data_IF_538398719789
#
_entry.id   IF_538398719789
#
_cell.length_a   1.000
_cell.length_b   1.000
_cell.length_c   1.000
_cell.angle_alpha   90.00
_cell.angle_beta   90.00
_cell.angle_gamma   90.00
#
_symmetry.space_group_name_H-M   'P 1'
#
loop_
_entity.id
_entity.type
_entity.pdbx_description
1 polymer ?
#
# COMPACT_ATOMS: atom_id res chain seq x y z
N UNK A 1 30.01 15.59 37.91
CA UNK A 1 30.00 14.01 38.50
C UNK A 1 28.60 14.47 37.84
N UNK A 2 27.49 14.57 38.32
CA UNK A 2 25.89 14.97 37.99
C UNK A 2 25.96 15.13 36.48
N UNK A 3 26.47 15.88 35.91
CA UNK A 3 26.32 16.56 34.50
C UNK A 3 26.41 14.97 33.45
N UNK A 4 27.70 14.06 34.08
CA UNK A 4 27.88 13.03 33.14
C UNK A 4 26.87 11.82 33.02
N UNK A 5 26.53 11.99 34.42
CA UNK A 5 25.02 11.25 34.34
C UNK A 5 23.90 11.28 33.96
N UNK A 6 23.71 12.72 33.81
CA UNK A 6 22.03 13.38 32.84
C UNK A 6 22.24 13.07 31.46
N UNK A 7 23.65 13.09 30.89
CA UNK A 7 23.79 13.55 29.71
C UNK A 7 23.94 11.65 28.79
N UNK A 8 24.17 10.51 29.46
CA UNK A 8 23.96 9.50 29.67
C UNK A 8 22.86 9.23 29.51
N UNK A 9 21.90 9.23 30.84
CA UNK A 9 20.57 8.98 30.42
C UNK A 9 19.47 9.32 29.36
N UNK A 10 19.72 10.89 28.92
CA UNK A 10 19.06 11.08 27.61
C UNK A 10 19.52 10.37 26.49
N UNK A 11 20.82 10.29 26.07
CA UNK A 11 21.00 9.57 25.17
C UNK A 11 21.07 8.07 25.09
N UNK A 12 20.48 7.30 26.21
CA UNK A 12 20.08 6.15 26.15
C UNK A 12 18.00 5.79 26.18
N UNK A 13 17.34 7.33 26.43
CA UNK A 13 16.11 7.33 26.42
C UNK A 13 16.08 7.41 24.82
N UNK A 14 16.87 8.47 24.12
CA UNK A 14 16.79 8.67 22.53
C UNK A 14 17.08 7.30 22.39
N UNK A 15 17.72 6.76 22.03
CA UNK A 15 18.22 5.10 21.34
C UNK A 15 17.06 4.24 21.70
N UNK A 16 16.73 4.22 22.64
CA UNK A 16 15.18 3.20 23.27
C UNK A 16 14.08 3.68 22.29
N UNK A 17 13.87 5.54 22.20
CA UNK A 17 12.65 5.82 21.30
C UNK A 17 12.84 5.65 20.05
N UNK A 18 14.11 5.45 19.06
CA UNK A 18 14.38 5.34 17.82
C UNK A 18 14.30 3.70 17.98
N UNK A 19 14.45 2.62 18.71
CA UNK A 19 14.44 1.09 18.08
C UNK A 19 12.98 1.24 18.53
N UNK A 20 12.20 1.81 19.40
CA UNK A 20 10.88 1.75 19.81
C UNK A 20 9.81 1.63 17.94
N UNK A 21 10.34 2.90 17.68
CA UNK A 21 9.65 3.38 16.27
C UNK A 21 9.83 2.53 15.23
N UNK A 22 11.28 2.26 14.97
CA UNK A 22 11.80 1.13 14.19
C UNK A 22 10.79 -0.59 13.98
N UNK A 23 11.02 -0.89 15.50
CA UNK A 23 10.43 -2.05 16.07
C UNK A 23 8.58 -1.81 16.10
N UNK A 24 8.02 -0.64 16.04
CA UNK A 24 6.64 -0.31 15.90
C UNK A 24 6.09 0.06 14.94
N UNK A 25 7.04 0.12 14.05
CA UNK A 25 7.05 0.41 12.75
C UNK A 25 5.74 0.08 11.89
N UNK A 26 4.87 0.98 11.39
CA UNK A 26 4.29 0.40 10.68
C UNK A 26 4.59 -0.26 9.13
N UNK A 27 3.82 -1.22 9.34
CA UNK A 27 4.13 -2.22 8.42
C UNK A 27 3.76 -1.38 7.01
N UNK A 28 4.91 -1.42 6.22
CA UNK A 28 4.60 -1.08 4.49
C UNK A 28 3.77 -1.40 3.83
N UNK A 29 2.53 -0.42 3.78
CA UNK A 29 1.51 -1.32 2.67
C UNK A 29 1.57 -1.17 1.01
N UNK A 30 1.73 -2.22 0.59
CA UNK A 30 1.92 -1.93 -1.37
C UNK A 30 0.75 -1.45 -1.99
N UNK A 31 0.04 -0.55 -2.78
CA UNK A 31 -1.04 -0.78 -3.27
C UNK A 31 -0.49 -1.60 -4.68
N UNK A 32 -1.53 -3.04 -5.58
CA UNK A 32 -0.77 -3.77 -6.54
C UNK A 32 -2.07 -2.87 -7.70
N UNK A 33 -1.35 -3.10 -8.62
CA UNK A 33 -2.27 -3.03 -9.80
C UNK A 33 -2.01 -4.65 -10.72
N UNK A 34 -3.84 -4.88 -11.39
CA UNK A 34 -3.43 -5.88 -12.24
C UNK A 34 -4.40 -5.20 -13.56
N UNK A 35 -3.62 -5.61 -14.31
CA UNK A 35 -4.52 -5.22 -15.72
C UNK A 35 -4.41 -6.61 -16.48
N UNK A 36 -5.84 -6.48 -16.94
CA UNK A 36 -6.48 -7.72 -17.81
C UNK A 36 -6.87 -7.27 -19.01
N UNK A 37 -6.16 -7.55 -20.50
CA UNK A 37 -7.32 -7.32 -21.83
C UNK A 37 -7.90 -8.16 -22.23
N UNK A 38 -8.67 -7.98 -23.21
CA UNK A 38 -9.52 -8.98 -23.77
C UNK A 38 -8.51 -9.06 -25.67
N UNK A 39 -7.91 -8.03 -25.67
CA UNK A 39 -7.96 -7.41 -27.20
C UNK A 39 -6.95 -7.90 -27.81
N UNK A 40 -5.88 -8.18 -27.24
CA UNK A 40 -4.32 -8.15 -28.08
C UNK A 40 -3.25 -9.46 -27.66
N UNK A 41 -3.85 -10.26 -26.89
CA UNK A 41 -3.26 -11.61 -26.41
C UNK A 41 -2.20 -11.35 -25.77
N UNK A 42 -2.24 -10.38 -24.86
CA UNK A 42 -1.13 -9.69 -23.95
C UNK A 42 -2.08 -9.95 -22.56
N UNK A 43 -2.31 -11.02 -22.35
CA UNK A 43 -2.70 -11.80 -20.98
C UNK A 43 -1.17 -10.73 -19.98
N UNK A 44 -1.55 -9.83 -19.27
CA UNK A 44 -0.45 -9.29 -18.63
C UNK A 44 -1.19 -9.62 -16.61
N UNK A 45 -1.62 -10.69 -16.85
CA UNK A 45 -1.72 -11.18 -15.46
C UNK A 45 -0.95 -10.97 -14.46
N UNK A 46 -0.06 -10.50 -14.61
CA UNK A 46 0.92 -10.11 -13.41
C UNK A 46 0.93 -8.85 -12.91
N UNK A 47 0.65 -8.75 -11.59
CA UNK A 47 0.84 -7.35 -10.27
C UNK A 47 1.70 -6.75 -10.26
N UNK A 48 1.71 -5.39 -10.35
CA UNK A 48 2.73 -4.44 -10.62
C UNK A 48 2.40 -3.78 -9.39
N UNK A 49 3.60 -3.62 -8.67
CA UNK A 49 3.53 -2.68 -7.68
C UNK A 49 3.10 -0.92 -8.31
N UNK A 50 2.28 -0.40 -7.38
CA UNK A 50 2.02 1.08 -8.09
C UNK A 50 2.16 1.91 -7.07
N UNK A 51 2.58 1.50 -5.94
CA UNK A 51 3.07 2.54 -4.80
C UNK A 51 3.58 1.83 -2.98
N UNK A 52 3.89 2.49 -2.68
CA UNK A 52 4.16 1.95 -1.15
C UNK A 52 3.81 2.99 -0.09
N UNK A 53 3.12 2.59 0.97
CA UNK A 53 2.60 3.58 2.00
C UNK A 53 3.00 2.74 3.50
N UNK A 54 3.40 4.05 4.47
CA UNK A 54 3.45 3.04 5.62
C UNK A 54 2.14 2.49 6.27
N UNK A 55 1.58 2.60 5.87
CA UNK A 55 0.26 1.78 6.56
C UNK A 55 -1.14 1.56 6.07
N UNK A 56 -1.94 1.00 6.22
CA UNK A 56 -3.01 0.67 5.41
C UNK A 56 -3.78 1.94 4.92
N UNK A 57 -4.24 2.86 6.30
CA UNK A 57 -5.24 3.73 5.61
C UNK A 57 -4.75 4.65 4.32
N UNK A 58 -3.55 4.91 4.35
CA UNK A 58 -2.70 5.41 3.12
C UNK A 58 -2.79 4.62 1.43
N UNK A 59 -2.50 3.49 1.61
CA UNK A 59 -2.69 2.49 0.53
C UNK A 59 -4.76 2.56 0.07
N UNK A 60 -5.26 2.10 1.05
CA UNK A 60 -6.29 2.22 0.87
C UNK A 60 -6.69 3.82 0.27
N UNK A 61 -6.37 4.83 0.90
CA UNK A 61 -6.94 6.63 0.88
C UNK A 61 -6.36 6.31 -1.07
N UNK A 62 -5.13 5.71 -1.45
CA UNK A 62 -4.98 5.95 -2.46
C UNK A 62 -5.74 5.41 -3.58
N UNK A 63 -5.96 3.94 -2.92
CA UNK A 63 -6.97 3.40 -3.90
C UNK A 63 -8.28 4.41 -4.22
N UNK A 64 -8.77 4.42 -3.16
CA UNK A 64 -9.89 5.29 -3.33
C UNK A 64 -10.19 6.78 -4.21
N UNK A 65 -8.88 7.06 -4.56
CA UNK A 65 -8.64 8.49 -4.81
C UNK A 65 -8.44 7.75 -6.45
N UNK A 66 -7.97 6.40 -7.17
CA UNK A 66 -8.44 5.95 -8.27
C UNK A 66 -9.40 6.08 -8.86
N UNK A 67 -10.07 4.78 -7.63
CA UNK A 67 -11.43 4.33 -8.04
C UNK A 67 -12.20 6.08 -8.32
N UNK A 68 -12.28 6.96 -7.80
CA UNK A 68 -12.89 8.34 -7.72
C UNK A 68 -13.00 8.70 -9.30
N UNK A 69 -11.78 8.54 -9.99
CA UNK A 69 -11.39 8.60 -11.78
C UNK A 69 -12.74 7.74 -12.35
N UNK A 70 -13.07 7.06 -12.26
CA UNK A 70 -13.54 6.39 -12.85
C UNK A 70 -15.21 6.15 -12.63
N UNK A 71 -16.06 6.18 -13.21
CA UNK A 71 -17.80 5.88 -13.02
C UNK A 71 -18.66 4.83 -12.14
N UNK A 72 -18.82 4.92 -11.22
CA UNK A 72 -19.75 4.10 -9.93
C UNK A 72 -20.06 2.82 -10.68
N UNK A 73 -20.67 2.28 -12.03
CA UNK A 73 -20.71 1.25 -12.40
C UNK A 73 -20.08 0.72 -13.27
N UNK A 74 -18.81 1.03 -13.11
CA UNK A 74 -17.57 0.41 -13.37
C UNK A 74 -16.93 0.17 -12.44
N UNK A 75 -16.83 0.33 -11.38
CA UNK A 75 -16.53 -0.20 -10.29
C UNK A 75 -17.26 -1.28 -9.39
N UNK A 76 -16.52 -2.61 -9.18
CA UNK A 76 -17.15 -4.10 -8.56
C UNK A 76 -15.84 -3.80 -7.40
N UNK A 77 -16.60 -3.90 -6.16
CA UNK A 77 -16.04 -4.49 -5.06
C UNK A 77 -15.88 -6.03 -4.94
N UNK A 78 -14.70 -6.84 -4.58
CA UNK A 78 -14.15 -7.91 -5.15
C UNK A 78 -13.48 -7.65 -3.16
N UNK A 79 -14.56 -8.14 -2.38
CA UNK A 79 -13.99 -8.66 -1.03
C UNK A 79 -13.97 -7.17 -0.52
N UNK A 80 -13.17 -7.55 0.42
CA UNK A 80 -12.63 -6.22 1.60
C UNK A 80 -11.73 -5.50 1.09
N UNK A 81 -10.65 -5.73 0.43
CA UNK A 81 -9.67 -5.09 0.04
C UNK A 81 -9.59 -5.12 -1.73
N UNK A 82 -10.01 -5.48 -2.47
CA UNK A 82 -10.12 -5.59 -3.77
C UNK A 82 -11.23 -4.86 -4.63
N UNK A 83 -10.51 -4.05 -5.43
CA UNK A 83 -11.71 -3.26 -6.25
C UNK A 83 -11.42 -3.70 -7.34
N UNK A 84 -12.55 -3.92 -8.51
CA UNK A 84 -11.99 -4.11 -9.88
C UNK A 84 -12.76 -3.31 -10.79
N UNK A 85 -12.19 -2.64 -11.87
CA UNK A 85 -12.93 -1.50 -12.49
C UNK A 85 -12.77 -2.12 -13.90
N UNK A 86 -13.30 -1.71 -14.82
CA UNK A 86 -13.79 -1.61 -16.21
C UNK A 86 -13.40 -0.69 -16.81
N UNK A 87 -12.13 -0.33 -17.67
CA UNK A 87 -11.95 0.88 -17.87
C UNK A 87 -12.93 0.65 -19.12
N UNK A 88 -12.44 2.22 -19.86
CA UNK A 88 -13.52 2.53 -21.30
C UNK A 88 -12.94 1.99 -22.40
N UNK A 89 -11.42 1.93 -22.19
CA UNK A 89 -10.85 1.00 -23.46
C UNK A 89 -10.72 -0.52 -23.45
N UNK A 90 -11.00 -1.12 -22.22
CA UNK A 90 -11.89 -2.66 -21.99
C UNK A 90 -10.90 -3.40 -21.43
N UNK A 91 -10.27 -2.85 -21.07
CA UNK A 91 -9.46 -3.27 -19.60
C UNK A 91 -9.82 -3.53 -18.93
N UNK A 92 -9.71 -4.58 -17.85
CA UNK A 92 -9.94 -4.81 -16.50
C UNK A 92 -8.72 -4.80 -15.07
N UNK A 93 -9.37 -3.42 -14.48
CA UNK A 93 -8.22 -3.03 -13.76
C UNK A 93 -8.26 -3.72 -12.53
N UNK A 94 -7.28 -4.42 -11.82
CA UNK A 94 -7.86 -4.70 -10.22
C UNK A 94 -6.52 -4.00 -9.50
N UNK A 95 -7.02 -3.39 -8.15
CA UNK A 95 -6.20 -2.80 -6.95
C UNK A 95 -6.83 -3.61 -6.05
N UNK A 96 -5.52 -3.56 -5.15
CA UNK A 96 -5.21 -4.23 -3.82
C UNK A 96 -4.73 -3.80 -2.76
N UNK A 97 -4.61 -3.79 -1.88
CA UNK A 97 -3.80 -3.18 -0.61
C UNK A 97 -3.09 -4.48 0.02
N UNK A 98 -1.95 -4.32 -0.22
CA UNK A 98 -1.50 -5.60 0.83
C UNK A 98 -0.15 -5.05 1.72
N UNK A 99 0.04 -5.76 2.76
CA UNK A 99 1.33 -5.83 3.82
C UNK A 99 2.49 -6.21 3.21
N UNK A 100 4.00 -5.49 3.67
CA UNK A 100 4.42 -5.70 2.81
C UNK A 100 4.97 -5.57 1.28
N UNK A 101 6.41 -6.79 0.46
CA UNK A 101 6.39 -6.66 -0.66
C UNK A 101 5.91 -7.41 -1.70
N UNK A 102 5.51 -8.09 -0.72
CA UNK A 102 4.92 -9.65 -1.33
C UNK A 102 3.86 -9.56 -2.43
N UNK A 103 3.97 -9.61 -3.75
CA UNK A 103 2.69 -9.47 -5.13
C UNK A 103 1.89 -10.37 -4.84
N UNK A 104 0.41 -10.25 -4.54
CA UNK A 104 -0.69 -10.98 -4.14
C UNK A 104 -1.06 -12.50 -5.16
N UNK A 105 -1.70 -13.22 -4.64
CA UNK A 105 -1.52 -14.63 -5.21
C UNK A 105 -2.92 -14.68 -6.32
#
# INVERSE_FOLDING_TARGET
MERYLALRLVAIATLLLALTRAASGAETWTLWEKKEGQTSGEFNDTWTPIGSYDGERGCRAMRREIVARYRRKDVTAVGADTVRIKDPLGWWLTYTCRPGGAPPR
#
